data_IF_602583181704
#
_entry.id   IF_602583181704
#
_cell.length_a   1.000
_cell.length_b   1.000
_cell.length_c   1.000
_cell.angle_alpha   90.00
_cell.angle_beta   90.00
_cell.angle_gamma   90.00
#
_symmetry.space_group_name_H-M   'P 1'
#
loop_
_entity.id
_entity.type
_entity.pdbx_description
1 polymer ?
#
# COMPACT_ATOMS: atom_id res chain seq x y z
N UNK A 1 15.97 32.66 -12.63
CA UNK A 1 14.50 31.70 -12.46
C UNK A 1 14.50 30.70 -11.67
N UNK A 2 14.55 31.24 -10.49
CA UNK A 2 14.75 30.18 -9.26
C UNK A 2 13.68 29.54 -8.96
N UNK A 3 13.80 27.83 -9.18
CA UNK A 3 12.65 27.08 -7.78
C UNK A 3 13.44 25.72 -8.09
N UNK A 4 14.31 26.03 -6.77
CA UNK A 4 14.87 24.67 -5.89
C UNK A 4 13.75 24.04 -5.66
N UNK A 5 13.77 22.64 -7.13
CA UNK A 5 12.94 21.39 -7.04
C UNK A 5 12.79 21.11 -5.14
N UNK A 6 11.86 21.66 -5.23
CA UNK A 6 11.20 21.05 -3.45
C UNK A 6 11.44 19.62 -3.38
N UNK A 7 12.68 19.23 -2.24
CA UNK A 7 12.59 17.50 -2.02
C UNK A 7 11.73 17.58 -1.02
N UNK A 8 10.69 16.76 -1.63
CA UNK A 8 9.71 15.81 -0.70
C UNK A 8 8.29 16.01 -0.45
N UNK A 9 7.92 16.49 -1.90
CA UNK A 9 6.34 16.12 -1.93
C UNK A 9 6.29 15.76 -3.43
N UNK A 10 6.04 14.13 -3.62
CA UNK A 10 5.41 13.55 -4.80
C UNK A 10 4.61 14.66 -5.19
N UNK A 11 4.51 14.77 -6.75
CA UNK A 11 3.47 15.42 -7.28
C UNK A 11 2.19 14.67 -7.22
N UNK A 12 0.88 14.52 -6.33
CA UNK A 12 -0.01 14.01 -6.75
C UNK A 12 -0.80 13.80 -7.81
N UNK A 13 -0.90 14.53 -8.73
CA UNK A 13 -1.02 14.76 -9.88
C UNK A 13 -0.52 13.64 -11.05
N UNK A 14 1.09 13.49 -10.67
CA UNK A 14 1.38 12.36 -11.41
C UNK A 14 1.93 10.93 -10.96
N UNK A 15 1.67 10.89 -9.16
CA UNK A 15 1.94 9.83 -8.59
C UNK A 15 0.68 9.16 -8.11
N UNK A 16 0.27 8.36 -7.97
CA UNK A 16 -1.05 7.62 -6.71
C UNK A 16 -0.45 6.66 -6.06
N UNK A 17 -1.02 6.28 -5.01
CA UNK A 17 -0.57 5.59 -4.12
C UNK A 17 -1.31 3.78 -4.94
N UNK A 18 -0.68 2.71 -4.71
CA UNK A 18 -1.29 1.13 -5.76
C UNK A 18 -1.16 0.30 -4.17
N UNK A 19 -0.70 0.42 -3.40
CA UNK A 19 -0.83 -0.50 -1.86
C UNK A 19 0.16 0.34 -0.59
N UNK A 20 -0.55 -0.05 0.11
CA UNK A 20 -0.46 0.14 1.60
C UNK A 20 0.38 -0.78 2.75
N UNK A 21 0.98 -0.50 3.32
CA UNK A 21 1.91 -1.87 4.40
C UNK A 21 1.84 -1.12 5.66
N UNK A 22 1.65 -2.15 6.20
CA UNK A 22 1.56 -1.90 8.02
C UNK A 22 3.31 -2.97 8.01
N UNK A 23 3.52 -3.81 7.45
CA UNK A 23 4.96 -4.30 7.76
C UNK A 23 5.85 -3.82 6.75
N UNK A 24 7.23 -3.21 6.95
CA UNK A 24 8.65 -2.74 6.69
C UNK A 24 8.73 -3.70 5.79
N UNK A 25 9.37 -5.34 6.05
CA UNK A 25 9.72 -5.77 5.18
C UNK A 25 8.69 -6.08 3.72
N UNK A 26 7.10 -6.31 4.08
CA UNK A 26 6.42 -6.21 2.81
C UNK A 26 6.19 -4.78 2.15
N UNK A 27 6.39 -4.41 2.43
CA UNK A 27 6.70 -2.92 1.83
C UNK A 27 7.48 -2.67 1.04
N UNK A 28 9.02 -2.81 1.66
CA UNK A 28 10.23 -2.73 0.82
C UNK A 28 10.17 -4.05 0.03
N UNK A 29 9.92 -5.17 -0.17
CA UNK A 29 9.78 -6.51 -1.10
C UNK A 29 8.68 -5.99 -2.16
N UNK A 30 7.49 -5.36 -2.04
CA UNK A 30 6.90 -4.77 -2.70
C UNK A 30 7.49 -3.56 -3.92
N UNK A 31 7.84 -2.56 -3.09
CA UNK A 31 8.83 -1.66 -3.41
C UNK A 31 10.05 -2.54 -5.12
N UNK A 32 10.38 -3.60 -4.69
CA UNK A 32 11.73 -4.24 -4.87
C UNK A 32 11.36 -4.62 -6.58
N UNK A 33 10.11 -5.59 -6.28
CA UNK A 33 9.30 -6.00 -7.28
C UNK A 33 8.95 -4.90 -7.97
N UNK A 34 8.69 -3.99 -7.88
CA UNK A 34 7.95 -2.79 -8.92
C UNK A 34 9.76 -2.52 -9.68
N UNK A 35 10.53 -2.12 -8.94
CA UNK A 35 11.47 -1.39 -9.05
C UNK A 35 12.40 -2.76 -10.58
N UNK A 36 12.13 -3.99 -9.78
CA UNK A 36 13.09 -4.92 -11.10
C UNK A 36 12.28 -4.71 -12.36
N UNK A 37 11.03 -4.86 -12.42
CA UNK A 37 9.73 -4.57 -13.26
C UNK A 37 10.13 -3.42 -14.20
N UNK A 38 11.14 -2.02 -13.72
CA UNK A 38 11.88 -1.27 -14.40
C UNK A 38 10.21 0.13 -13.96
N UNK A 39 9.77 -0.01 -12.87
CA UNK A 39 8.72 0.99 -12.78
C UNK A 39 9.36 1.48 -11.44
N UNK A 40 9.20 3.44 -11.76
CA UNK A 40 9.35 3.92 -11.14
C UNK A 40 8.69 4.24 -9.86
N UNK A 41 8.82 4.18 -8.53
CA UNK A 41 8.11 3.67 -7.55
C UNK A 41 8.63 4.43 -6.10
N UNK A 42 8.03 4.88 -5.11
CA UNK A 42 8.48 5.59 -3.77
C UNK A 42 7.01 4.66 -2.49
N UNK A 43 8.42 4.60 -1.11
CA UNK A 43 7.36 4.66 -0.21
C UNK A 43 7.18 5.81 0.47
N UNK A 44 5.97 6.06 0.39
CA UNK A 44 5.55 7.33 1.59
C UNK A 44 5.58 7.03 3.11
N UNK A 45 6.31 7.79 4.14
CA UNK A 45 5.56 7.20 5.67
C UNK A 45 6.62 6.23 6.28
N UNK A 46 7.58 5.70 5.13
CA UNK A 46 9.01 4.59 5.79
C UNK A 46 9.66 5.02 7.39
N UNK A 47 9.83 6.70 7.23
CA UNK A 47 10.05 7.42 8.68
C UNK A 47 9.52 7.91 9.28
N UNK A 48 8.20 7.25 9.59
CA UNK A 48 7.08 7.67 10.53
C UNK A 48 7.43 6.89 11.62
N UNK A 49 8.32 6.04 12.25
CA UNK A 49 8.61 5.21 12.99
C UNK A 49 9.55 5.65 14.24
N UNK A 50 10.09 6.65 13.82
CA UNK A 50 11.42 6.98 15.09
C UNK A 50 10.87 7.62 16.29
N UNK A 51 9.46 7.79 16.89
CA UNK A 51 8.80 8.46 17.74
C UNK A 51 7.59 7.52 18.34
N UNK A 52 7.02 6.82 17.73
CA UNK A 52 5.79 5.47 17.88
C UNK A 52 6.37 4.30 17.33
N UNK A 53 7.06 3.34 18.41
CA UNK A 53 7.82 2.20 17.87
C UNK A 53 6.91 1.04 17.38
N UNK A 54 5.54 1.20 16.96
CA UNK A 54 4.86 0.33 16.48
C UNK A 54 3.65 0.71 15.37
N UNK A 55 3.67 1.92 14.89
CA UNK A 55 2.74 2.34 13.84
C UNK A 55 3.58 2.85 12.73
N UNK A 56 3.94 1.38 12.06
CA UNK A 56 4.65 1.57 10.74
C UNK A 56 3.25 1.64 9.77
N UNK A 57 3.29 3.14 8.47
CA UNK A 57 2.36 2.88 7.66
C UNK A 57 2.73 3.54 6.28
N UNK A 58 3.42 2.69 5.57
CA UNK A 58 3.66 2.89 4.39
C UNK A 58 2.81 3.14 3.14
N UNK A 59 2.91 4.20 2.37
CA UNK A 59 2.08 3.82 0.86
C UNK A 59 3.23 3.84 0.44
N UNK A 60 2.65 2.69 -1.00
CA UNK A 60 3.82 2.69 -2.03
C UNK A 60 2.75 3.18 -3.50
N UNK A 61 3.57 4.15 -3.96
CA UNK A 61 3.31 5.14 -5.13
C UNK A 61 3.64 4.49 -6.39
N UNK A 62 3.00 5.12 -7.45
CA UNK A 62 3.86 4.33 -8.84
C UNK A 62 3.25 5.96 -10.05
N UNK A 63 4.17 6.16 -10.73
CA UNK A 63 3.28 7.00 -11.64
C UNK A 63 2.13 6.59 -12.51
N UNK A 64 0.90 7.53 -12.67
CA UNK A 64 -0.68 7.16 -13.12
C UNK A 64 -0.47 6.41 -14.19
N UNK A 65 1.05 6.13 -14.85
CA UNK A 65 0.44 5.51 -16.44
C UNK A 65 0.60 4.00 -15.98
N UNK A 66 1.08 3.95 -14.60
CA UNK A 66 2.04 2.53 -14.74
C UNK A 66 1.11 1.83 -13.83
N UNK A 67 -0.24 2.31 -13.22
CA UNK A 67 -0.82 2.04 -12.41
C UNK A 67 -1.49 0.48 -12.76
N UNK A 68 -1.96 0.17 -13.84
CA UNK A 68 -2.43 -1.08 -13.86
C UNK A 68 -0.83 -2.35 -14.10
N UNK A 69 0.18 -1.60 -14.81
CA UNK A 69 1.41 -3.05 -14.62
C UNK A 69 1.77 -2.93 -13.31
N UNK A 70 1.56 -2.08 -12.08
CA UNK A 70 2.07 -1.95 -11.20
C UNK A 70 1.26 -2.97 -9.80
N UNK A 71 -0.13 -2.95 -10.70
CA UNK A 71 -1.18 -3.65 -9.89
C UNK A 71 -1.19 -5.06 -10.06
N UNK A 72 -1.17 -5.55 -11.62
CA UNK A 72 -0.88 -7.07 -11.96
C UNK A 72 0.61 -7.41 -11.24
N UNK A 73 1.04 -6.64 -10.82
CA UNK A 73 2.63 -7.49 -10.57
C UNK A 73 2.81 -7.45 -8.84
N UNK A 74 1.67 -6.54 -8.02
CA UNK A 74 1.55 -6.71 -6.71
C UNK A 74 1.00 -8.18 -6.27
N UNK A 75 1.04 -8.28 -5.31
CA UNK A 75 0.28 -9.72 -5.00
C UNK A 75 -1.31 -9.05 -4.70
N UNK A 76 -2.15 -9.72 -4.82
CA UNK A 76 -3.59 -9.49 -4.51
C UNK A 76 -3.56 -8.87 -2.84
N UNK A 77 -4.04 -7.56 -2.43
CA UNK A 77 -3.77 -7.50 -1.11
C UNK A 77 -4.68 -8.65 -1.21
N UNK A 78 -3.94 -9.53 0.19
CA UNK A 78 -5.05 -10.03 1.20
C UNK A 78 -6.29 -9.12 1.13
N UNK A 79 -7.57 -9.74 0.69
CA UNK A 79 -8.84 -8.81 1.19
C UNK A 79 -9.03 -8.99 2.52
N UNK A 80 -9.05 -8.47 2.80
CA UNK A 80 -9.09 -8.29 4.73
C UNK A 80 -11.02 -9.34 4.52
N UNK A 81 -10.69 -10.00 5.09
CA UNK A 81 -12.32 -10.82 4.53
C UNK A 81 -13.45 -9.88 4.85
N UNK A 82 -14.51 -10.03 3.87
CA UNK A 82 -15.56 -9.30 3.54
C UNK A 82 -16.44 -10.29 4.64
N UNK A 83 -16.93 -9.61 5.49
CA UNK A 83 -18.01 -10.22 6.56
C UNK A 83 -18.57 -11.61 5.69
N UNK A 84 -17.87 -12.58 6.46
CA UNK A 84 -18.68 -13.66 6.15
C UNK A 84 -20.27 -13.69 7.34
N UNK A 85 -20.84 -13.35 6.07
CA UNK A 85 -22.58 -13.31 6.97
C UNK A 85 -22.99 -14.58 6.90
N UNK A 86 -21.72 -16.00 7.92
CA UNK A 86 -22.46 -16.97 8.06
C UNK A 86 -24.15 -16.51 9.46
N UNK A 87 -24.45 -16.65 8.62
CA UNK A 87 -26.16 -16.65 9.01
C UNK A 87 -26.53 -17.31 10.70
N UNK A 88 -26.99 -17.00 11.71
CA UNK A 88 -26.85 -17.06 12.83
C UNK A 88 -28.12 -18.07 12.51
N UNK A 89 -27.97 -19.41 12.25
CA UNK A 89 -28.77 -20.48 12.44
C UNK A 89 -29.28 -20.61 13.70
N UNK A 90 -31.12 -20.20 13.76
CA UNK A 90 -31.53 -20.05 14.83
C UNK A 90 -31.60 -21.04 16.02
N UNK A 91 -31.80 -20.86 16.81
CA UNK A 91 -32.67 -21.90 17.69
C UNK A 91 -33.28 -22.78 17.61
N UNK A 92 -33.18 -23.66 17.77
CA UNK A 92 -34.30 -24.79 18.18
C UNK A 92 -33.49 -25.30 19.30
N UNK A 93 -34.51 -24.84 20.17
CA UNK A 93 -35.34 -25.42 21.48
C UNK A 93 -35.50 -26.92 21.13
N UNK A 94 -35.33 -28.25 21.98
CA UNK A 94 -36.59 -29.18 22.45
C UNK A 94 -35.79 -30.41 23.11
N UNK A 95 -35.99 -30.22 24.58
CA UNK A 95 -36.32 -31.43 25.32
C UNK A 95 -35.02 -32.19 26.10
#
# INVERSE_FOLDING_TARGET
>A
MDDLTTAGALDPEQFLTVARFEDPVEAQMAKGMLETAGLECFLQGENANHLLGAAFRARLLVHRRDESAARELLPAPEEEGGPVDEDPEALEDES
#
